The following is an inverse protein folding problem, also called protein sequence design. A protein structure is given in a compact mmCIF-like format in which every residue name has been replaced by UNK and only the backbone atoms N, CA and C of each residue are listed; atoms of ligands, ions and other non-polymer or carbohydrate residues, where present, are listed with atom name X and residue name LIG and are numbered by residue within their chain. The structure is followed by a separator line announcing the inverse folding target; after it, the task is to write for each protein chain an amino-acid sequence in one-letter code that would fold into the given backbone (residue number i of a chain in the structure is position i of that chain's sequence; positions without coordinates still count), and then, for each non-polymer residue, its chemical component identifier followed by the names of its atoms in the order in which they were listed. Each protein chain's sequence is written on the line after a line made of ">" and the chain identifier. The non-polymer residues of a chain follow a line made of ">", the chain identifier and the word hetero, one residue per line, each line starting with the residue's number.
data_IF_801476752973
#
_entry.id   IF_801476752973
#
_cell.length_a   1.000
_cell.length_b   1.000
_cell.length_c   1.000
_cell.angle_alpha   90.00
_cell.angle_beta   90.00
_cell.angle_gamma   90.00
#
_symmetry.space_group_name_H-M   'P 1'
#
loop_
_entity.id
_entity.type
_entity.pdbx_description
1 polymer ?
#
# COMPACT_ATOMS: atom_id res chain seq x y z
N UNK A 1 8.61 -2.43 -10.26
CA UNK A 1 7.89 -2.16 -10.02
C UNK A 1 8.16 -2.17 -8.69
N UNK A 2 7.53 -1.46 -7.59
CA UNK A 2 8.14 -1.37 -6.05
C UNK A 2 6.29 -2.11 -5.56
N UNK A 3 6.41 -3.11 -5.12
CA UNK A 3 4.67 -2.87 -3.69
C UNK A 3 5.71 -3.13 -2.40
N UNK A 4 4.62 -2.23 -1.58
CA UNK A 4 4.89 -1.46 -0.46
C UNK A 4 3.82 -2.14 0.34
N UNK A 5 4.20 -2.60 1.50
CA UNK A 5 3.21 -3.83 2.86
C UNK A 5 2.95 -3.08 3.47
N UNK A 6 1.51 -2.16 3.99
CA UNK A 6 1.43 -1.46 5.28
C UNK A 6 0.66 -1.93 6.07
N UNK A 7 1.20 -2.73 7.50
CA UNK A 7 0.27 -3.10 8.47
C UNK A 7 -0.56 -1.90 9.20
N UNK A 8 -2.04 -2.12 8.72
CA UNK A 8 -2.86 -0.95 9.47
C UNK A 8 -3.62 -1.59 10.16
N UNK A 9 -3.97 -1.05 11.25
CA UNK A 9 -4.75 -1.26 12.35
C UNK A 9 -6.21 -0.27 12.52
N UNK A 10 -7.32 -0.61 12.69
CA UNK A 10 -8.45 0.23 12.61
C UNK A 10 -9.46 0.10 11.84
N UNK A 11 -9.13 -0.97 10.25
CA UNK A 11 -9.84 -1.10 9.71
C UNK A 11 -10.82 -2.09 9.75
N UNK A 12 -12.12 -1.64 9.71
CA UNK A 12 -13.23 -2.51 10.40
C UNK A 12 -14.33 -2.57 9.21
N UNK A 13 -14.26 -2.12 8.82
CA UNK A 13 -15.62 -2.81 7.34
C UNK A 13 -14.91 -2.18 5.78
N UNK A 14 -15.29 -2.76 4.79
CA UNK A 14 -15.08 -2.20 3.40
C UNK A 14 -15.09 -0.85 2.98
N UNK A 15 -15.27 0.09 3.62
CA UNK A 15 -15.81 1.64 3.82
C UNK A 15 -14.48 1.67 4.23
N UNK A 16 -13.66 1.39 5.10
CA UNK A 16 -12.12 1.81 5.81
C UNK A 16 -11.11 0.87 4.21
N UNK A 17 -11.24 0.21 3.87
CA UNK A 17 -10.54 -0.20 2.58
C UNK A 17 -10.52 1.00 1.73
N UNK A 18 -11.58 1.06 1.18
CA UNK A 18 -11.65 2.47 0.20
C UNK A 18 -11.52 3.87 0.62
N UNK A 19 -11.40 4.11 2.01
CA UNK A 19 -11.05 5.00 2.16
C UNK A 19 -9.23 5.28 2.41
N UNK A 20 -8.83 4.07 2.71
CA UNK A 20 -7.31 4.12 2.72
C UNK A 20 -6.59 4.01 1.52
N UNK A 21 -7.22 3.57 0.42
CA UNK A 21 -7.01 3.61 -1.06
C UNK A 21 -7.19 4.44 -1.49
N UNK A 22 -8.25 5.39 -1.73
CA UNK A 22 -8.28 6.82 -1.97
C UNK A 22 -7.52 7.95 -1.47
N UNK A 23 -6.87 7.82 -0.14
CA UNK A 23 -6.03 8.41 0.40
C UNK A 23 -5.02 8.17 -0.08
N UNK A 24 -4.83 7.17 -0.22
CA UNK A 24 -2.97 6.89 -0.74
C UNK A 24 -3.21 7.52 -2.69
N UNK A 25 -3.81 6.94 -3.20
CA UNK A 25 -4.20 7.55 -4.91
C UNK A 25 -4.21 9.24 -4.70
N UNK A 26 -4.66 9.80 -3.89
CA UNK A 26 -4.51 11.23 -3.73
C UNK A 26 -3.18 11.62 -3.47
N UNK A 27 -2.25 10.82 -2.49
CA UNK A 27 -1.22 11.82 -2.00
C UNK A 27 0.00 11.08 -2.91
N UNK A 28 -0.38 9.88 -3.73
CA UNK A 28 1.03 9.21 -4.42
C UNK A 28 0.68 8.81 -5.66
N UNK A 29 1.95 8.92 -6.83
CA UNK A 29 1.73 8.37 -8.16
C UNK A 29 1.41 7.03 -8.09
N UNK A 30 0.53 6.25 -7.53
CA UNK A 30 0.68 4.66 -7.03
C UNK A 30 0.06 4.18 -8.74
N UNK A 31 0.46 2.88 -9.18
CA UNK A 31 -0.52 1.95 -10.04
C UNK A 31 -1.77 1.35 -9.84
N UNK A 32 -1.45 1.19 -8.39
CA UNK A 32 -2.33 0.10 -8.07
C UNK A 32 -2.62 0.26 -6.13
N UNK A 33 -3.64 0.43 -5.44
CA UNK A 33 -4.11 -0.16 -4.18
C UNK A 33 -5.35 -0.82 -3.68
N UNK A 34 -4.38 -1.68 -2.84
CA UNK A 34 -4.87 -2.39 -2.17
C UNK A 34 -5.21 -2.91 -0.74
N UNK A 35 -6.69 -2.26 -0.43
CA UNK A 35 -6.28 -3.11 1.24
C UNK A 35 -6.72 -4.03 1.49
N UNK A 36 -6.94 -4.58 2.55
CA UNK A 36 -7.99 -6.17 3.01
C UNK A 36 -7.67 -5.89 4.71
N UNK A 37 -8.70 -5.69 5.23
CA UNK A 37 -8.94 -5.73 6.54
C UNK A 37 -9.11 -6.93 7.45
N UNK A 38 -9.15 -8.25 6.54
CA UNK A 38 -9.35 -9.18 6.90
C UNK A 38 -7.75 -9.38 6.95
N UNK A 39 -6.65 -8.73 6.48
CA UNK A 39 -5.31 -9.26 6.66
C UNK A 39 -4.08 -7.97 7.55
N UNK A 40 -5.37 -7.20 7.36
CA UNK A 40 -4.46 -5.84 8.17
C UNK A 40 -3.65 -4.68 7.50
N UNK A 41 -3.75 -4.86 6.39
CA UNK A 41 -2.91 -4.50 5.46
C UNK A 41 -3.02 -3.92 4.34
N UNK A 42 -2.35 -2.72 3.66
CA UNK A 42 -2.50 -2.19 2.88
C UNK A 42 -1.20 -2.58 1.70
N UNK A 43 -1.64 -2.66 0.16
CA UNK A 43 -0.67 -2.98 -0.15
C UNK A 43 -0.87 -1.90 -2.10
N UNK A 44 0.15 -1.32 -1.89
CA UNK A 44 0.63 -0.34 -2.82
C UNK A 44 1.68 -1.41 -3.53
N UNK A 45 0.75 -0.88 -5.34
CA UNK A 45 1.93 -0.68 -6.23
C UNK A 45 2.51 0.34 -7.34
N UNK A 46 3.13 0.34 -6.79
CA UNK A 46 3.97 1.72 -7.70
C UNK A 46 5.35 1.56 -8.52
N UNK A 47 5.40 2.41 -9.06
CA UNK A 47 6.96 2.34 -10.63
C UNK A 47 8.08 2.45 -9.38
N UNK A 48 7.84 3.76 -8.54
CA UNK A 48 9.52 3.80 -7.63
C UNK A 48 8.61 3.90 -6.19
N UNK A 49 10.08 3.76 -5.17
CA UNK A 49 9.68 3.73 -4.14
C UNK A 49 9.35 4.99 -3.70
N UNK A 50 7.93 4.32 -2.37
CA UNK A 50 7.68 5.44 -1.89
C UNK A 50 8.14 5.73 -0.27
N UNK A 51 8.26 7.35 0.20
CA UNK A 51 8.54 7.55 1.65
C UNK A 51 7.48 7.09 2.75
N UNK A 52 8.27 6.37 3.40
CA UNK A 52 7.26 4.94 4.47
C UNK A 52 7.19 6.30 5.58
N UNK A 53 7.41 6.88 5.87
CA UNK A 53 7.06 8.39 6.65
C UNK A 53 5.87 8.89 6.31
N UNK A 54 5.72 9.26 4.94
CA UNK A 54 4.92 9.76 4.19
C UNK A 54 3.81 8.87 3.70
N UNK A 55 4.02 7.77 3.74
CA UNK A 55 2.73 6.61 4.20
C UNK A 55 2.02 6.68 4.88
N UNK A 56 2.85 6.39 5.85
CA UNK A 56 2.36 6.50 7.44
C UNK A 56 1.40 7.90 8.24
N UNK A 57 2.09 8.25 7.42
CA UNK A 57 1.59 9.99 7.97
C UNK A 57 -0.19 10.47 7.02
N UNK A 58 0.01 9.80 5.86
CA UNK A 58 -1.43 9.91 5.12
C UNK A 58 -2.48 8.68 5.57
N UNK A 59 -1.82 7.34 6.06
CA UNK A 59 -2.84 6.67 6.83
C UNK A 59 -3.21 7.23 8.31
N UNK A 60 -2.09 7.81 9.09
CA UNK A 60 -2.81 8.12 10.03
C UNK A 60 -3.39 9.42 9.81
N UNK A 61 -3.64 10.16 9.12
CA UNK A 61 -4.51 11.48 8.85
C UNK A 61 -5.79 11.06 8.48
N UNK A 62 -5.84 9.90 7.40
CA UNK A 62 -7.06 9.23 7.19
C UNK A 62 -8.16 8.83 8.81
N UNK A 63 -7.17 8.25 9.57
CA UNK A 63 -7.80 7.98 10.99
C UNK A 63 -7.51 6.68 11.51
N UNK A 64 -6.31 6.02 10.77
CA UNK A 64 -6.17 4.80 10.77
C UNK A 64 -4.93 4.91 11.46
N UNK A 65 -4.33 3.44 12.28
CA UNK A 65 -3.16 3.28 12.75
C UNK A 65 -1.77 2.40 11.80
N UNK A 66 -1.10 3.19 11.51
CA UNK A 66 0.20 2.28 10.33
C UNK A 66 1.07 1.58 11.20
N UNK A 67 0.76 0.46 11.37
CA UNK A 67 2.22 -0.52 12.08
C UNK A 67 3.59 -0.52 11.87
N UNK A 68 3.11 -0.86 10.50
CA UNK A 68 4.58 -1.54 10.08
C UNK A 68 4.51 -1.18 8.61
N UNK A 69 6.32 -0.84 7.61
CA UNK A 69 5.67 -0.39 6.40
C UNK A 69 7.02 -1.68 5.74
N UNK A 70 6.80 -1.94 4.89
CA UNK A 70 8.06 -3.28 4.71
C UNK A 70 7.76 -2.82 2.68
N UNK A 71 8.88 -3.18 2.06
CA UNK A 71 9.04 -2.67 0.89
C UNK A 71 9.88 -3.89 -0.23
N UNK A 72 9.37 -4.09 -0.88
CA UNK A 72 9.76 -4.87 -1.89
C UNK A 72 9.96 -4.91 -3.47
N UNK A 73 10.80 -5.01 -3.93
CA UNK A 73 10.80 -5.27 -5.65
C UNK A 73 9.58 -6.12 -6.04
N UNK A 74 9.01 -5.78 -7.26
CA UNK A 74 7.86 -6.56 -7.35
C UNK A 74 7.88 -6.32 -8.75
N UNK A 75 8.14 -7.89 -9.42
CA UNK A 75 8.14 -7.82 -11.38
C UNK A 75 7.05 -8.59 -11.44
N UNK A 76 6.40 -7.99 -12.67
CA UNK A 76 5.33 -9.14 -12.93
C UNK A 76 5.80 -10.34 -14.09
N UNK A 77 5.42 -11.13 -13.43
CA UNK A 77 6.05 -11.89 -14.14
C UNK A 77 6.31 -11.96 -15.80
N UNK A 78 6.61 -11.68 -15.32
CA UNK A 78 7.11 -11.70 -16.16
C UNK A 78 7.73 -12.01 -17.25
N UNK A 79 8.63 -11.95 -16.94
CA UNK A 79 9.46 -11.69 -17.49
C UNK A 79 9.85 -12.07 -17.22
N UNK A 80 9.87 -11.98 -17.23
CA UNK A 80 10.71 -12.68 -17.32
C UNK A 80 11.17 -13.13 -17.23
N UNK A 81 11.47 -13.53 -17.06
CA UNK A 81 12.34 -13.70 -17.38
C UNK A 81 12.81 -14.71 -17.47
N UNK A 82 13.20 -14.76 -17.70
CA UNK A 82 13.38 -15.08 -17.40
C UNK A 82 13.83 -15.15 -17.28
N UNK A 83 14.43 -15.41 -16.96
CA UNK A 83 14.70 -15.45 -17.22
C UNK A 83 14.76 -16.14 -17.04
N UNK A 84 14.84 -15.92 -16.84
CA UNK A 84 15.46 -16.30 -17.36
C UNK A 84 15.90 -16.47 -17.02
#
# INVERSE_FOLDING_TARGET
>A
MIRTTVSVDGMACGMCEAHINDAIRSAFPVSKVTSSRAKKETVILSDESLDHEAVKRVITEAGYTPLSVKEESYEKKGLFRFGK
#
